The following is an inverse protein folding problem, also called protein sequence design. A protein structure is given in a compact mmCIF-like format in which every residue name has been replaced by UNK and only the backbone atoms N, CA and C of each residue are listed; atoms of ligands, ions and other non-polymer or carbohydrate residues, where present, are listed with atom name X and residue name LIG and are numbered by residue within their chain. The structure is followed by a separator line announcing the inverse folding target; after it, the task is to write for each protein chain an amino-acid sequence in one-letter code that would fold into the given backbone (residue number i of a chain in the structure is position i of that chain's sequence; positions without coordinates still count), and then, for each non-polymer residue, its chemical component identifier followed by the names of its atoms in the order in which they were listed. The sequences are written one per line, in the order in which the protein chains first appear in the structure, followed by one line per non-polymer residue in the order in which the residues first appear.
data_IF_531013835885
#
_entry.id   IF_531013835885
#
_cell.length_a   1.000
_cell.length_b   1.000
_cell.length_c   1.000
_cell.angle_alpha   90.00
_cell.angle_beta   90.00
_cell.angle_gamma   90.00
#
_symmetry.space_group_name_H-M   'P 1'
#
loop_
_entity.id
_entity.type
_entity.pdbx_description
1 polymer ?
#
# COMPACT_ATOMS: atom_id res chain seq x y z
N UNK A 1 -36.63 51.69 48.43
CA UNK A 1 -37.08 52.09 47.23
C UNK A 1 -36.50 50.78 46.09
N UNK A 2 -38.44 50.10 45.87
CA UNK A 2 -38.79 49.22 44.86
C UNK A 2 -38.45 49.60 43.48
N UNK A 3 -38.19 47.86 42.41
CA UNK A 3 -38.31 46.73 42.77
C UNK A 3 -38.48 46.22 41.06
N UNK A 4 -38.20 44.60 40.76
CA UNK A 4 -38.56 44.22 39.76
C UNK A 4 -37.97 44.40 38.44
N UNK A 5 -37.88 43.65 37.74
CA UNK A 5 -37.93 42.66 36.53
C UNK A 5 -39.62 42.89 35.36
N UNK A 6 -39.18 43.16 34.08
CA UNK A 6 -40.39 42.35 33.30
C UNK A 6 -39.69 42.47 32.00
N UNK A 7 -40.08 41.25 31.28
CA UNK A 7 -39.55 40.96 30.02
C UNK A 7 -40.87 41.43 29.18
N UNK A 8 -40.86 41.64 28.00
CA UNK A 8 -41.42 41.91 26.97
C UNK A 8 -41.36 41.44 25.51
N UNK A 9 -42.39 40.88 24.71
CA UNK A 9 -42.91 39.89 23.41
C UNK A 9 -41.62 40.38 22.37
N UNK A 10 -41.74 39.30 21.40
CA UNK A 10 -41.44 39.62 20.23
C UNK A 10 -42.02 40.27 18.94
N UNK A 11 -42.29 41.28 18.69
CA UNK A 11 -42.98 41.57 17.58
C UNK A 11 -42.51 42.24 15.98
N UNK A 12 -43.06 40.87 15.21
CA UNK A 12 -43.14 40.77 13.87
C UNK A 12 -43.05 42.07 12.94
N UNK A 13 -41.95 42.27 12.21
CA UNK A 13 -42.18 43.28 11.09
C UNK A 13 -41.65 42.68 10.06
N UNK A 14 -42.47 43.02 8.90
CA UNK A 14 -42.46 42.21 7.63
C UNK A 14 -41.41 42.28 6.76
N UNK A 15 -40.55 41.33 6.44
CA UNK A 15 -39.84 41.55 4.86
C UNK A 15 -40.61 41.59 3.64
N UNK A 16 -40.47 43.01 3.22
CA UNK A 16 -41.44 43.33 1.43
C UNK A 16 -40.27 43.03 0.85
N UNK A 17 -41.26 41.82 0.06
CA UNK A 17 -40.64 41.10 -0.95
C UNK A 17 -40.22 42.22 -2.52
N UNK A 18 -39.02 42.18 -2.21
CA UNK A 18 -38.87 42.95 -4.16
C UNK A 18 -38.35 42.13 -5.15
N UNK A 19 -39.52 42.22 -5.81
CA UNK A 19 -40.07 40.92 -6.70
C UNK A 19 -39.08 41.19 -8.03
N UNK A 20 -37.97 40.47 -7.79
CA UNK A 20 -37.12 39.92 -9.48
C UNK A 20 -37.74 39.82 -10.37
N UNK A 21 -37.91 40.97 -11.67
CA UNK A 21 -38.67 40.40 -12.60
C UNK A 21 -38.23 38.97 -13.42
N UNK A 22 -39.03 37.98 -13.49
CA UNK A 22 -38.91 37.01 -14.23
C UNK A 22 -38.35 37.34 -15.82
N UNK A 23 -36.88 37.02 -16.07
CA UNK A 23 -36.36 37.41 -17.20
C UNK A 23 -36.63 35.73 -18.19
N UNK A 24 -37.25 35.77 -19.02
CA UNK A 24 -37.78 34.62 -19.69
C UNK A 24 -36.08 34.24 -20.50
N UNK A 25 -35.65 32.85 -19.83
CA UNK A 25 -34.80 32.07 -20.58
C UNK A 25 -35.71 31.43 -21.38
N UNK A 26 -35.87 31.42 -22.57
CA UNK A 26 -36.36 30.81 -23.44
C UNK A 26 -35.45 30.00 -24.10
N UNK A 27 -35.31 29.65 -24.26
CA UNK A 27 -34.24 27.90 -25.89
C UNK A 27 -32.82 27.75 -24.98
N UNK A 28 -32.88 26.99 -23.65
CA UNK A 28 -31.68 25.88 -23.99
C UNK A 28 -32.57 24.47 -23.94
N UNK A 29 -32.76 24.04 -24.84
CA UNK A 29 -33.68 22.58 -25.06
C UNK A 29 -32.46 21.67 -24.11
N UNK A 30 -32.43 20.87 -23.15
CA UNK A 30 -31.44 20.13 -22.69
C UNK A 30 -30.87 19.11 -23.55
N UNK A 31 -29.77 19.48 -23.65
CA UNK A 31 -28.83 18.43 -24.79
C UNK A 31 -28.21 17.68 -23.33
N UNK A 32 -28.87 16.63 -23.57
CA UNK A 32 -28.41 15.34 -22.67
C UNK A 32 -27.28 15.11 -22.71
N UNK A 33 -26.32 15.51 -22.43
CA UNK A 33 -24.67 15.28 -21.97
C UNK A 33 -25.33 13.72 -22.07
N UNK A 34 -24.74 13.45 -23.07
CA UNK A 34 -24.35 11.78 -23.06
C UNK A 34 -23.70 11.76 -22.06
N UNK A 35 -23.35 10.50 -21.16
CA UNK A 35 -22.33 10.79 -20.19
C UNK A 35 -20.74 10.10 -21.11
N UNK A 36 -19.97 11.43 -20.95
CA UNK A 36 -18.58 11.03 -21.61
C UNK A 36 -18.53 9.86 -21.53
N UNK A 37 -18.71 8.45 -22.25
CA UNK A 37 -18.35 7.08 -22.39
C UNK A 37 -17.41 7.16 -21.39
N UNK A 38 -17.28 6.82 -20.40
CA UNK A 38 -15.97 6.05 -19.62
C UNK A 38 -15.21 5.24 -20.70
N UNK A 39 -13.99 5.26 -21.74
CA UNK A 39 -13.02 4.45 -22.30
C UNK A 39 -13.42 3.19 -21.49
N UNK A 40 -14.24 2.38 -22.11
CA UNK A 40 -14.33 0.74 -21.37
C UNK A 40 -12.84 0.76 -20.88
N UNK A 41 -12.91 0.79 -19.33
CA UNK A 41 -12.02 0.10 -18.26
C UNK A 41 -12.13 -1.05 -18.81
N UNK A 42 -10.45 -1.46 -19.13
CA UNK A 42 -10.72 -2.91 -19.17
C UNK A 42 -10.85 -4.08 -18.17
N UNK A 43 -12.06 -4.38 -18.93
CA UNK A 43 -13.13 -5.24 -17.55
C UNK A 43 -13.18 -6.14 -18.14
N UNK A 44 -12.27 -7.31 -18.26
CA UNK A 44 -11.71 -8.93 -18.23
C UNK A 44 -10.43 -8.90 -17.83
N UNK A 45 -10.25 -9.55 -16.48
CA UNK A 45 -9.43 -10.38 -16.28
C UNK A 45 -9.01 -11.29 -16.99
N UNK A 46 -7.79 -11.43 -17.85
CA UNK A 46 -7.63 -12.34 -18.80
C UNK A 46 -7.83 -14.17 -18.22
N UNK A 47 -8.77 -14.69 -18.40
CA UNK A 47 -9.84 -15.77 -18.26
C UNK A 47 -8.67 -17.10 -18.09
N UNK A 48 -7.50 -17.12 -18.86
CA UNK A 48 -6.41 -17.69 -18.90
C UNK A 48 -5.81 -17.53 -17.67
N UNK A 49 -5.34 -16.35 -16.86
CA UNK A 49 -4.52 -15.93 -15.60
C UNK A 49 -5.55 -16.67 -14.45
N UNK A 50 -6.87 -16.32 -14.37
CA UNK A 50 -7.80 -17.48 -13.77
C UNK A 50 -7.14 -18.81 -13.39
N UNK A 51 -7.44 -19.87 -14.84
CA UNK A 51 -7.25 -20.75 -14.99
C UNK A 51 -5.49 -21.54 -14.58
N UNK A 52 -4.81 -20.29 -14.40
CA UNK A 52 -3.61 -20.49 -14.26
C UNK A 52 -2.97 -20.57 -12.68
N UNK A 53 -4.38 -19.75 -12.07
CA UNK A 53 -4.30 -19.41 -10.53
C UNK A 53 -4.59 -20.92 -10.05
N UNK A 54 -6.05 -21.63 -10.40
CA UNK A 54 -6.63 -22.72 -10.37
C UNK A 54 -5.45 -23.85 -10.58
N UNK A 55 -4.85 -23.75 -11.59
CA UNK A 55 -3.97 -25.13 -11.40
C UNK A 55 -2.31 -24.87 -10.32
N UNK A 56 -1.86 -23.58 -9.89
CA UNK A 56 -1.28 -23.11 -9.11
C UNK A 56 -1.82 -24.14 -7.94
N UNK A 57 -3.10 -23.35 -7.59
CA UNK A 57 -3.85 -23.74 -6.49
C UNK A 57 -4.27 -25.36 -5.91
N UNK A 58 -4.26 -26.12 -7.27
CA UNK A 58 -4.72 -27.86 -7.54
C UNK A 58 -3.03 -28.20 -6.99
N UNK A 59 -1.81 -27.69 -7.91
CA UNK A 59 -0.81 -28.16 -7.62
C UNK A 59 0.06 -28.19 -6.04
N UNK A 60 -0.36 -27.23 -5.32
CA UNK A 60 0.04 -26.74 -4.11
C UNK A 60 -1.13 -26.02 -3.35
N UNK A 61 -2.00 -27.15 -2.91
CA UNK A 61 -3.46 -26.47 -1.76
C UNK A 61 -2.66 -26.60 -0.17
N UNK A 62 -1.69 -27.18 -0.05
CA UNK A 62 -1.23 -26.92 1.08
C UNK A 62 -0.34 -25.43 1.73
N UNK A 63 0.02 -24.38 0.37
CA UNK A 63 0.66 -23.79 0.48
C UNK A 63 0.40 -22.04 0.24
N UNK A 64 -0.41 -22.35 -0.63
CA UNK A 64 -1.68 -20.83 -1.28
C UNK A 64 -2.41 -20.80 -0.53
N UNK A 65 -2.74 -20.15 0.40
CA UNK A 65 -4.45 -19.39 0.68
C UNK A 65 -5.09 -18.72 -0.08
N UNK A 66 -4.77 -17.67 -0.93
CA UNK A 66 -5.19 -17.34 -1.45
C UNK A 66 -4.96 -16.90 -3.20
N UNK A 67 -5.95 -16.46 -4.14
CA UNK A 67 -5.18 -16.12 -5.24
C UNK A 67 -5.73 -14.66 -5.47
N UNK A 68 -5.28 -14.19 -6.20
CA UNK A 68 -5.83 -12.98 -6.45
C UNK A 68 -5.51 -12.52 -7.96
N UNK A 69 -6.29 -11.94 -8.99
CA UNK A 69 -6.20 -11.46 -10.65
C UNK A 69 -6.57 -9.97 -10.62
N UNK A 70 -5.80 -9.20 -10.89
CA UNK A 70 -6.46 -7.72 -11.11
C UNK A 70 -5.18 -7.29 -12.58
N UNK A 71 -6.55 -6.81 -13.44
CA UNK A 71 -5.24 -6.30 -14.46
C UNK A 71 -4.12 -6.81 -15.16
N UNK A 72 -4.54 -7.93 -15.47
CA UNK A 72 -3.30 -8.96 -15.85
C UNK A 72 -2.28 -9.16 -15.06
N UNK A 73 -2.42 -9.13 -13.77
CA UNK A 73 -1.60 -9.24 -12.70
C UNK A 73 -1.95 -10.64 -12.09
N UNK A 74 -0.95 -11.91 -11.89
CA UNK A 74 -1.04 -12.86 -11.04
C UNK A 74 -0.77 -12.31 -9.21
N UNK A 75 -1.25 -12.61 -8.47
CA UNK A 75 -0.97 -12.35 -7.32
C UNK A 75 -1.19 -13.63 -6.32
N UNK A 76 -0.24 -14.26 -5.74
CA UNK A 76 -0.14 -15.45 -5.15
C UNK A 76 -0.11 -14.64 -3.29
N UNK A 77 -0.80 -15.67 -2.32
CA UNK A 77 -0.82 -15.21 -1.12
C UNK A 77 -0.10 -16.75 -0.21
N UNK A 78 0.83 -16.53 0.92
CA UNK A 78 1.43 -17.58 0.83
C UNK A 78 1.66 -17.09 2.50
N UNK A 79 1.76 -18.48 2.98
CA UNK A 79 2.32 -18.19 4.56
C UNK A 79 3.97 -18.27 4.65
N UNK A 80 4.71 -17.59 5.50
CA UNK A 80 6.35 -17.20 5.55
C UNK A 80 6.80 -18.47 5.36
N UNK A 81 6.44 -19.72 6.47
CA UNK A 81 6.60 -21.12 6.15
C UNK A 81 6.91 -21.69 5.08
N UNK A 82 6.39 -21.38 4.26
CA UNK A 82 5.57 -21.55 2.51
C UNK A 82 6.40 -21.28 1.33
N UNK A 83 7.03 -20.12 1.28
CA UNK A 83 7.66 -19.56 0.67
C UNK A 83 8.95 -20.53 0.24
N UNK A 84 9.85 -20.79 0.67
CA UNK A 84 10.57 -21.67 -0.20
C UNK A 84 10.31 -22.70 -0.87
N UNK A 85 8.93 -24.01 -0.76
CA UNK A 85 8.32 -24.71 -0.96
C UNK A 85 8.08 -24.28 -2.59
N UNK A 86 7.05 -22.97 -2.32
CA UNK A 86 6.47 -22.67 -3.49
C UNK A 86 7.41 -21.56 -4.29
N UNK A 87 8.06 -21.02 -3.91
CA UNK A 87 9.58 -20.19 -4.43
C UNK A 87 10.41 -21.53 -5.37
N UNK A 88 10.38 -22.57 -4.77
CA UNK A 88 11.41 -23.88 -5.46
C UNK A 88 10.06 -23.82 -6.96
N UNK A 89 8.97 -24.57 -6.41
CA UNK A 89 7.71 -24.88 -7.55
C UNK A 89 7.96 -23.76 -8.59
N UNK A 90 8.07 -22.79 -8.38
CA UNK A 90 7.69 -21.72 -9.16
C UNK A 90 9.01 -21.37 -10.12
N UNK A 91 10.07 -21.80 -9.77
CA UNK A 91 11.44 -22.01 -10.19
C UNK A 91 11.83 -22.80 -11.21
N UNK A 92 11.56 -24.37 -10.97
CA UNK A 92 11.76 -25.34 -11.14
C UNK A 92 11.13 -25.79 -12.59
N UNK A 93 9.15 -25.96 -11.95
CA UNK A 93 8.32 -26.75 -12.54
C UNK A 93 7.95 -26.18 -14.43
N UNK A 94 7.95 -26.99 -15.31
CA UNK A 94 7.94 -26.95 -16.71
C UNK A 94 6.97 -25.78 -17.04
N UNK A 95 5.58 -26.17 -16.42
CA UNK A 95 4.75 -25.11 -16.86
C UNK A 95 4.86 -23.67 -16.05
N UNK A 96 6.13 -23.33 -14.71
CA UNK A 96 6.22 -22.32 -14.43
C UNK A 96 7.70 -22.35 -13.79
N UNK A 97 8.11 -21.31 -15.03
CA UNK A 97 9.86 -21.67 -15.05
C UNK A 97 9.91 -19.58 -15.05
N UNK A 98 10.04 -19.40 -13.99
CA UNK A 98 10.15 -17.76 -13.23
C UNK A 98 11.20 -18.14 -12.52
N UNK A 99 12.27 -17.58 -13.18
CA UNK A 99 13.89 -17.80 -13.16
C UNK A 99 14.28 -16.63 -13.17
N UNK A 100 13.79 -15.38 -12.61
CA UNK A 100 14.76 -13.94 -12.40
C UNK A 100 13.71 -13.66 -11.44
N UNK A 101 13.93 -13.14 -10.31
CA UNK A 101 13.69 -12.00 -9.41
C UNK A 101 13.78 -10.98 -9.89
N UNK A 102 12.43 -9.94 -9.83
CA UNK A 102 12.61 -8.58 -10.27
C UNK A 102 12.82 -7.85 -9.21
N UNK A 103 11.96 -8.04 -8.09
CA UNK A 103 11.83 -7.12 -6.65
C UNK A 103 11.53 -7.97 -5.58
N UNK A 104 12.16 -8.09 -4.29
CA UNK A 104 11.71 -8.16 -2.91
C UNK A 104 11.35 -6.87 -2.24
N UNK A 105 9.94 -6.51 -2.12
CA UNK A 105 9.50 -4.93 -1.45
C UNK A 105 8.70 -5.54 -0.21
N UNK A 106 9.31 -4.99 1.21
CA UNK A 106 8.18 -4.38 2.06
C UNK A 106 6.89 -3.90 2.01
N UNK A 107 6.10 -4.08 2.82
CA UNK A 107 5.06 -2.93 2.80
C UNK A 107 4.55 -2.82 3.87
N UNK A 108 4.35 -2.28 4.69
CA UNK A 108 4.11 -2.27 6.04
C UNK A 108 2.34 -1.54 6.44
N UNK A 109 1.60 -1.89 7.04
CA UNK A 109 0.39 -1.74 6.65
C UNK A 109 0.02 -2.13 8.81
N UNK A 110 0.01 -0.87 9.20
CA UNK A 110 -0.15 -0.69 10.87
C UNK A 110 -1.46 -1.42 11.32
N UNK A 111 -2.73 -1.57 10.28
CA UNK A 111 -3.78 -2.22 10.66
C UNK A 111 -3.93 -3.76 10.87
N UNK A 112 -3.03 -4.32 10.43
CA UNK A 112 -3.08 -5.76 10.52
C UNK A 112 -2.41 -6.09 11.52
N UNK A 113 -2.60 -7.41 12.16
CA UNK A 113 -2.12 -7.94 13.23
C UNK A 113 -0.05 -8.55 12.71
N UNK A 114 -0.41 -9.23 11.63
CA UNK A 114 0.67 -9.09 10.46
C UNK A 114 1.04 -7.81 9.69
N UNK A 115 1.82 -6.62 10.86
CA UNK A 115 1.80 -5.44 10.26
C UNK A 115 2.77 -5.47 9.22
N UNK A 116 3.71 -6.51 8.47
CA UNK A 116 4.56 -5.99 7.22
C UNK A 116 3.68 -7.20 6.46
N UNK A 117 3.87 -7.06 4.93
CA UNK A 117 3.74 -7.78 3.47
C UNK A 117 4.92 -7.60 3.28
N UNK A 118 5.66 -8.51 3.19
CA UNK A 118 6.60 -8.99 2.04
C UNK A 118 6.22 -9.80 0.73
N UNK A 119 6.53 -8.87 -0.76
CA UNK A 119 6.25 -9.25 -1.85
C UNK A 119 7.17 -8.98 -2.87
N UNK A 120 7.20 -10.67 -3.28
CA UNK A 120 8.09 -10.77 -4.15
C UNK A 120 7.86 -10.87 -5.48
N UNK A 121 8.53 -9.98 -6.84
CA UNK A 121 8.13 -10.06 -7.96
C UNK A 121 8.99 -10.95 -8.82
N UNK A 122 8.46 -11.78 -9.72
CA UNK A 122 8.97 -13.09 -10.63
C UNK A 122 8.68 -12.84 -11.67
N UNK A 123 9.73 -12.87 -12.45
CA UNK A 123 9.53 -13.12 -14.24
C UNK A 123 9.82 -14.81 -14.89
N UNK A 124 9.20 -14.77 -15.69
CA UNK A 124 9.43 -16.21 -16.33
C UNK A 124 9.75 -15.63 -17.96
N UNK A 125 10.97 -15.72 -18.32
CA UNK A 125 11.08 -15.31 -19.24
C UNK A 125 10.95 -16.15 -20.87
N UNK A 126 10.78 -17.36 -20.33
CA UNK A 126 10.09 -18.36 -21.28
C UNK A 126 8.69 -18.11 -21.95
N UNK A 127 7.77 -17.61 -20.68
CA UNK A 127 6.22 -17.11 -21.04
C UNK A 127 6.20 -15.96 -20.94
N UNK A 128 7.17 -14.89 -20.94
CA UNK A 128 7.17 -13.90 -20.74
C UNK A 128 5.91 -13.50 -19.91
N UNK A 129 5.84 -14.33 -18.66
CA UNK A 129 4.89 -13.96 -17.87
C UNK A 129 5.45 -13.46 -16.57
N UNK A 130 4.85 -12.52 -15.84
CA UNK A 130 5.05 -12.10 -14.45
C UNK A 130 4.20 -12.26 -13.60
N UNK A 131 4.40 -12.86 -12.32
CA UNK A 131 3.97 -13.31 -11.15
C UNK A 131 4.11 -12.38 -9.83
N UNK A 132 3.52 -12.22 -8.90
CA UNK A 132 3.47 -11.33 -7.66
C UNK A 132 2.89 -12.57 -6.43
N UNK A 133 4.04 -12.61 -5.50
CA UNK A 133 4.28 -13.87 -4.33
C UNK A 133 3.91 -12.72 -3.12
N UNK A 134 2.70 -13.05 -2.58
CA UNK A 134 2.69 -12.29 -1.07
C UNK A 134 2.77 -12.92 0.21
N UNK A 135 3.86 -12.94 0.91
CA UNK A 135 3.38 -13.09 1.92
C UNK A 135 3.28 -12.44 3.42
N UNK A 136 3.55 -13.14 4.65
CA UNK A 136 3.33 -11.83 6.05
C UNK A 136 4.45 -11.98 6.93
N UNK A 137 4.81 -10.97 7.08
CA UNK A 137 5.64 -10.72 8.87
C UNK A 137 4.90 -10.00 9.96
N UNK A 138 5.25 -10.64 11.12
CA UNK A 138 4.94 -9.43 11.95
C UNK A 138 6.67 -8.73 12.52
N UNK A 139 7.22 -7.92 13.23
CA UNK A 139 8.10 -7.42 13.64
C UNK A 139 8.99 -8.93 14.62
N UNK A 140 8.40 -9.49 15.30
CA UNK A 140 9.35 -10.28 15.72
C UNK A 140 9.44 -11.82 15.01
N UNK A 141 8.86 -12.19 13.78
CA UNK A 141 8.32 -12.93 12.80
C UNK A 141 9.66 -12.53 11.88
N UNK A 142 10.58 -14.36 11.60
CA UNK A 142 11.32 -14.39 10.74
C UNK A 142 11.08 -14.63 9.16
N UNK A 143 11.37 -14.18 8.29
CA UNK A 143 10.71 -15.01 6.92
C UNK A 143 11.97 -16.04 6.40
N UNK A 144 11.78 -16.94 5.70
CA UNK A 144 12.58 -17.60 4.92
C UNK A 144 13.28 -16.99 4.23
N UNK A 145 14.77 -16.72 3.66
CA UNK A 145 15.58 -16.39 2.35
C UNK A 145 15.20 -17.29 1.62
N UNK A 146 15.12 -16.32 0.02
CA UNK A 146 15.07 -16.77 -1.02
C UNK A 146 16.60 -17.19 -2.07
N UNK A 147 17.55 -16.27 -1.31
CA UNK A 147 18.77 -16.09 -1.74
C UNK A 147 19.20 -17.59 -2.19
N UNK A 148 19.36 -18.81 -1.48
CA UNK A 148 19.92 -19.72 -1.92
C UNK A 148 19.76 -19.65 -3.02
N UNK A 149 18.01 -19.68 -3.77
CA UNK A 149 17.80 -20.30 -5.00
C UNK A 149 17.37 -18.71 -5.91
N UNK A 150 17.63 -17.79 -5.76
CA UNK A 150 17.42 -16.18 -6.53
C UNK A 150 19.04 -16.11 -5.75
N UNK A 151 20.11 -15.75 -6.51
CA UNK A 151 21.44 -14.80 -6.03
C UNK A 151 21.04 -13.03 -5.97
N UNK A 152 20.07 -12.96 -7.28
CA UNK A 152 19.78 -11.49 -7.03
C UNK A 152 19.09 -10.96 -5.98
N UNK A 153 18.44 -12.17 -5.31
CA UNK A 153 17.11 -11.47 -3.97
C UNK A 153 18.19 -10.88 -3.27
N UNK A 154 19.73 -11.09 -2.69
CA UNK A 154 20.64 -11.13 -1.69
C UNK A 154 20.63 -9.01 -1.39
N UNK A 155 20.65 -8.63 -2.57
CA UNK A 155 20.64 -7.40 -2.01
C UNK A 155 18.86 -6.44 -1.89
N UNK A 156 17.78 -7.18 -2.31
CA UNK A 156 16.56 -6.66 -1.96
C UNK A 156 16.05 -7.01 -0.66
N UNK A 157 16.92 -8.45 -0.13
CA UNK A 157 16.25 -8.78 1.36
C UNK A 157 16.98 -7.85 2.21
N UNK A 158 18.45 -7.72 1.75
CA UNK A 158 19.17 -6.17 3.16
C UNK A 158 18.54 -5.15 2.82
N UNK A 159 18.06 -4.66 1.84
CA UNK A 159 16.96 -3.77 1.71
C UNK A 159 15.52 -3.63 2.57
N UNK A 160 15.06 -4.43 2.41
CA UNK A 160 14.04 -5.03 2.98
C UNK A 160 14.24 -4.68 4.87
N UNK A 161 15.61 -5.86 4.81
CA UNK A 161 15.93 -5.18 6.54
C UNK A 161 16.30 -4.31 7.01
N UNK A 162 17.07 -3.46 6.35
CA UNK A 162 17.31 -2.11 6.37
C UNK A 162 16.02 -1.30 6.43
N UNK A 163 15.03 -1.35 5.33
CA UNK A 163 13.75 0.09 5.44
C UNK A 163 12.76 -0.47 6.12
N UNK A 164 12.31 -1.81 6.58
CA UNK A 164 11.24 -1.78 7.43
C UNK A 164 11.73 -2.88 8.49
N UNK A 165 12.74 -3.54 8.60
CA UNK A 165 13.18 -4.48 9.74
C UNK A 165 12.52 -5.95 9.89
N UNK A 166 12.34 -6.36 8.35
CA UNK A 166 12.15 -7.71 8.19
C UNK A 166 13.29 -8.47 8.73
N UNK A 167 13.26 -9.56 9.79
CA UNK A 167 14.44 -10.01 9.56
C UNK A 167 14.17 -11.73 8.44
N UNK A 168 15.23 -12.07 7.94
CA UNK A 168 15.18 -12.91 6.88
C UNK A 168 16.09 -14.40 7.36
N UNK A 169 15.81 -15.69 7.98
CA UNK A 169 16.52 -16.59 8.13
C UNK A 169 17.14 -17.51 6.68
N UNK A 170 18.17 -17.58 7.05
CA UNK A 170 18.86 -18.58 6.09
C UNK A 170 19.96 -17.13 5.27
N UNK A 171 20.20 -16.51 5.29
CA UNK A 171 20.68 -15.26 4.58
C UNK A 171 22.00 -15.04 4.99
N UNK A 172 23.06 -15.06 3.97
CA UNK A 172 24.22 -15.19 4.25
C UNK A 172 25.09 -14.20 4.73
N UNK A 173 24.97 -12.81 4.44
CA UNK A 173 25.32 -11.45 5.41
C UNK A 173 23.90 -10.61 5.19
N UNK A 174 22.95 -10.43 6.71
CA UNK A 174 22.05 -9.37 6.53
C UNK A 174 22.50 -8.32 7.52
N UNK A 175 22.37 -7.36 6.32
CA UNK A 175 23.31 -6.17 7.19
C UNK A 175 22.59 -5.21 6.62
N UNK A 176 22.60 -3.83 7.09
CA UNK A 176 22.25 -2.40 6.42
C UNK A 176 23.44 -2.10 5.17
N UNK A 177 22.35 -1.59 4.35
CA UNK A 177 22.91 -0.87 3.36
C UNK A 177 22.98 0.37 2.66
N UNK A 178 21.62 0.94 3.06
CA UNK A 178 21.21 2.22 2.91
C UNK A 178 21.38 3.41 3.69
N UNK A 179 20.88 2.75 4.52
CA UNK A 179 21.23 3.50 6.19
C UNK A 179 22.86 3.98 6.24
N UNK A 180 22.62 5.04 7.21
CA UNK A 180 24.67 5.31 7.55
C UNK A 180 24.52 4.18 9.27
N UNK A 181 25.76 4.04 9.03
CA UNK A 181 26.45 2.94 9.83
C UNK A 181 25.90 2.90 11.43
N UNK A 182 25.69 4.15 11.90
CA UNK A 182 25.25 4.54 13.31
C UNK A 182 23.66 4.70 13.44
N UNK A 183 23.11 4.58 12.56
CA UNK A 183 21.80 4.93 12.33
C UNK A 183 20.53 3.52 12.85
N UNK A 184 19.98 4.67 14.04
CA UNK A 184 18.89 3.92 14.73
C UNK A 184 17.18 3.88 14.61
N UNK A 185 16.72 2.59 14.12
CA UNK A 185 15.38 2.93 13.39
C UNK A 185 15.22 2.02 12.17
N UNK A 186 14.19 2.27 11.13
CA UNK A 186 14.02 1.98 10.00
C UNK A 186 12.73 2.87 9.31
N UNK A 187 13.51 3.61 8.10
CA UNK A 187 12.92 4.66 7.80
C UNK A 187 11.89 4.55 7.02
N UNK A 188 11.31 3.39 6.55
CA UNK A 188 9.87 3.61 5.75
C UNK A 188 8.47 2.39 6.47
N UNK A 189 9.18 2.80 7.78
CA UNK A 189 7.92 1.95 8.79
C UNK A 189 6.67 3.60 8.72
N UNK A 190 5.62 3.18 9.35
CA UNK A 190 4.73 4.69 9.01
C UNK A 190 4.76 5.19 10.58
N UNK A 191 5.27 4.16 11.76
CA UNK A 191 5.59 4.97 12.70
C UNK A 191 6.89 5.94 12.86
N UNK A 192 7.68 6.03 12.09
CA UNK A 192 8.81 6.46 11.69
C UNK A 192 8.30 8.26 11.03
N UNK A 193 8.97 9.13 11.54
CA UNK A 193 8.99 10.63 10.95
C UNK A 193 9.90 11.14 9.62
N UNK A 194 9.08 11.52 9.01
CA UNK A 194 9.75 12.23 7.67
C UNK A 194 10.90 12.63 7.80
N UNK A 195 11.44 13.46 8.85
CA UNK A 195 12.71 13.97 8.61
C UNK A 195 13.81 13.66 9.56
N UNK A 196 13.38 12.32 10.15
CA UNK A 196 14.09 11.67 11.03
C UNK A 196 14.30 11.96 12.73
N UNK A 197 15.26 11.44 13.53
CA UNK A 197 15.09 12.01 14.47
C UNK A 197 16.82 13.30 14.99
N UNK A 198 17.59 12.36 14.30
CA UNK A 198 18.78 13.15 14.35
C UNK A 198 19.40 14.29 12.68
N UNK A 199 19.90 15.29 12.92
CA UNK A 199 20.66 16.17 11.74
C UNK A 199 22.26 15.96 12.34
N UNK A 200 23.19 16.39 11.51
CA UNK A 200 24.74 15.94 11.24
C UNK A 200 25.14 17.54 11.09
N UNK A 201 25.92 18.17 12.09
CA UNK A 201 26.55 19.38 11.86
C UNK A 201 28.18 19.04 11.99
N UNK A 202 29.16 20.06 11.02
CA UNK A 202 30.83 20.26 11.91
C UNK A 202 30.15 20.76 12.43
N UNK A 203 31.30 20.44 13.71
CA UNK A 203 31.80 21.27 14.78
C UNK A 203 33.25 21.26 14.73
N UNK A 204 33.83 22.81 15.13
CA UNK A 204 34.79 23.27 14.58
C UNK A 204 35.63 22.76 16.11
N UNK A 205 35.21 22.75 17.05
CA UNK A 205 36.14 22.90 18.29
C UNK A 205 36.50 21.35 18.40
N UNK A 206 35.77 20.17 17.84
CA UNK A 206 35.82 18.94 18.30
C UNK A 206 36.69 18.67 16.67
N UNK A 207 36.46 19.31 15.60
CA UNK A 207 36.88 19.19 14.26
C UNK A 207 37.03 18.03 13.90
N UNK A 208 35.35 17.66 14.10
CA UNK A 208 34.61 16.00 13.78
C UNK A 208 33.14 16.46 13.35
N UNK A 209 32.18 15.89 12.36
CA UNK A 209 31.12 15.83 12.05
C UNK A 209 30.15 15.10 13.38
N UNK A 210 28.87 15.97 13.99
CA UNK A 210 28.75 15.29 15.30
C UNK A 210 26.67 15.27 14.49
N UNK A 211 26.28 13.89 14.75
CA UNK A 211 25.10 13.94 14.97
C UNK A 211 24.17 14.49 16.35
N UNK A 212 23.54 15.25 16.24
CA UNK A 212 22.65 16.26 17.42
C UNK A 212 20.82 15.73 16.91
N UNK A 213 20.14 16.05 18.03
CA UNK A 213 18.82 15.67 17.68
C UNK A 213 18.42 17.40 17.05
N UNK A 214 17.22 16.77 16.19
CA UNK A 214 16.63 17.25 14.73
C UNK A 214 16.24 18.59 15.28
N UNK A 215 16.61 20.21 14.53
CA UNK A 215 16.04 20.92 15.10
C UNK A 215 16.07 21.91 14.13
N UNK A 216 14.91 21.67 13.33
CA UNK A 216 14.24 22.41 12.31
C UNK A 216 13.73 24.01 12.07
N UNK A 217 14.79 24.60 11.39
CA UNK A 217 14.06 26.55 11.43
C UNK A 217 12.61 26.64 10.43
N UNK A 218 12.69 25.56 9.99
CA UNK A 218 11.02 26.13 9.26
C UNK A 218 10.53 24.34 9.70
N UNK A 219 9.43 24.16 10.33
CA UNK A 219 8.75 22.94 10.18
C UNK A 219 8.23 22.58 9.04
N UNK A 220 7.90 20.88 8.67
CA UNK A 220 7.26 20.43 7.87
C UNK A 220 5.42 20.37 7.77
N UNK A 221 4.74 21.47 6.50
CA UNK A 221 3.64 21.67 6.66
C UNK A 221 3.12 20.60 5.94
N UNK A 222 2.41 19.51 6.30
CA UNK A 222 1.36 18.53 5.70
C UNK A 222 0.16 19.37 5.19
N UNK A 223 -0.14 18.99 4.02
CA UNK A 223 -1.37 19.54 3.21
C UNK A 223 -2.14 18.38 3.20
N UNK A 224 -3.33 18.12 3.43
CA UNK A 224 -4.02 17.21 3.42
C UNK A 224 -4.90 17.93 1.84
N UNK A 225 -4.52 16.80 1.09
CA UNK A 225 -5.39 17.33 -0.44
C UNK A 225 -6.33 16.32 -0.24
N UNK A 226 -7.19 15.38 0.62
CA UNK A 226 -7.98 14.61 0.64
C UNK A 226 -9.45 15.25 0.31
N UNK A 227 -10.05 14.69 -0.59
CA UNK A 227 -11.37 15.06 -1.03
C UNK A 227 -12.68 14.83 -0.28
N UNK A 228 -13.34 15.86 0.83
CA UNK A 228 -14.61 15.28 0.89
C UNK A 228 -15.13 13.81 0.42
N UNK A 229 -15.27 13.90 -0.85
CA UNK A 229 -16.07 13.07 -1.93
C UNK A 229 -15.70 12.11 -2.27
N UNK A 230 -16.41 10.63 -2.02
CA UNK A 230 -15.95 10.40 -2.48
C UNK A 230 -15.63 10.19 -4.02
N UNK A 231 -14.20 9.76 -4.71
CA UNK A 231 -13.88 10.12 -5.70
C UNK A 231 -14.06 9.06 -7.33
N UNK A 232 -14.10 7.73 -6.98
CA UNK A 232 -14.20 6.81 -7.53
C UNK A 232 -15.19 5.82 -6.74
N UNK A 233 -16.69 5.46 -7.37
CA UNK A 233 -17.40 5.00 -7.19
C UNK A 233 -17.84 3.29 -6.79
N UNK A 234 -16.68 2.92 -7.33
CA UNK A 234 -16.49 1.55 -7.97
C UNK A 234 -15.63 0.60 -7.13
N UNK A 235 -14.86 1.53 -5.89
CA UNK A 235 -14.50 0.26 -5.20
C UNK A 235 -15.24 -0.19 -3.58
N UNK A 236 -16.21 0.50 -3.38
CA UNK A 236 -17.31 0.38 -2.59
C UNK A 236 -17.79 -1.24 -2.84
N UNK A 237 -18.08 -1.16 -4.22
CA UNK A 237 -18.57 -2.76 -4.27
C UNK A 237 -17.81 -3.71 -4.25
N UNK A 238 -16.48 -3.54 -4.30
CA UNK A 238 -15.30 -4.81 -4.89
C UNK A 238 -14.88 -4.88 -3.24
N UNK A 239 -15.13 -3.88 -2.07
CA UNK A 239 -14.48 -4.88 -0.77
C UNK A 239 -15.36 -5.27 -0.09
N UNK A 240 -16.96 -4.99 -0.30
CA UNK A 240 -18.24 -5.64 0.64
C UNK A 240 -18.19 -7.14 0.22
N UNK A 241 -17.38 -8.02 -1.46
CA UNK A 241 -17.57 -9.01 -1.34
C UNK A 241 -16.39 -9.53 -1.19
N UNK A 242 -15.25 -8.99 -1.25
CA UNK A 242 -14.26 -9.69 0.30
C UNK A 242 -14.29 -10.31 1.43
N UNK A 243 -14.98 -9.35 1.91
CA UNK A 243 -15.81 -9.62 3.21
C UNK A 243 -16.55 -10.71 3.83
N UNK A 244 -17.04 -11.77 2.88
CA UNK A 244 -17.87 -12.68 2.88
C UNK A 244 -17.39 -14.18 2.96
N UNK A 245 -15.87 -14.23 3.28
CA UNK A 245 -15.45 -15.43 3.53
C UNK A 245 -14.52 -15.40 4.71
N UNK A 246 -14.94 -15.48 5.60
CA UNK A 246 -15.18 -16.08 7.10
C UNK A 246 -14.84 -17.69 7.32
N UNK A 247 -14.20 -17.83 8.08
CA UNK A 247 -14.33 -19.62 8.07
C UNK A 247 -15.63 -20.16 9.21
N UNK A 248 -16.28 -20.94 9.10
CA UNK A 248 -16.73 -21.84 9.84
C UNK A 248 -16.70 -22.25 11.14
#
# INVERSE_FOLDING_TARGET
MFSTAAALSPQTAAWALVPVAAARFAGLTSTTTTPRSYASMPTESSPELHKYGQYLLSCLPKFIQQISVYKDELTLYVAPNAVLPVMTFLRDHTNAQFKQVQDVCGVDYPTKDHRFEVVYHLLSLRFNSRIRVKTYAAENTAVPSITPMFPGANWHEREAYDMYGIFFTGHPDLRRILTDYGFEGHPLRKDFPLTGYVEVRYDDEKKRVVAEPLEMAQSFRNFDYSSAWEQVYVLLSFCSQLAVVGPN
#
